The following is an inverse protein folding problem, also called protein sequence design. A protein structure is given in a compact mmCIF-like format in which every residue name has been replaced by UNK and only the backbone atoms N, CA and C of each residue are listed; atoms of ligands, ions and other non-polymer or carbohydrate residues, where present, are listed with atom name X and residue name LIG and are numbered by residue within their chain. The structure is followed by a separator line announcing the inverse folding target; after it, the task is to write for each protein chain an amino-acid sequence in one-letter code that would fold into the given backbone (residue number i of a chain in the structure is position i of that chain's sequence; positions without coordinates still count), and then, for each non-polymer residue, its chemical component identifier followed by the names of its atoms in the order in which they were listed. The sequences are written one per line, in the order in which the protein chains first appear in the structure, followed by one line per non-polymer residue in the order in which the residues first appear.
data_IF_561187741643
#
_entry.id   IF_561187741643
#
_cell.length_a   1.000
_cell.length_b   1.000
_cell.length_c   1.000
_cell.angle_alpha   90.00
_cell.angle_beta   90.00
_cell.angle_gamma   90.00
#
_symmetry.space_group_name_H-M   'P 1'
#
loop_
_entity.id
_entity.type
_entity.pdbx_description
1 polymer ?
#
# COMPACT_ATOMS: atom_id res chain seq x y z
N UNK A 1 3.85 7.79 -7.95
CA UNK A 1 4.11 6.30 -7.80
C UNK A 1 4.63 5.88 -9.07
N UNK A 2 5.79 4.87 -8.81
CA UNK A 2 6.17 4.09 -9.25
C UNK A 2 6.35 2.81 -9.79
N UNK A 3 6.32 2.45 -11.32
CA UNK A 3 5.97 0.96 -11.81
C UNK A 3 5.06 1.22 -12.64
N UNK A 4 4.62 -0.48 -12.70
CA UNK A 4 4.76 -1.22 -12.46
C UNK A 4 6.65 -2.34 -12.46
N UNK A 5 7.11 -2.77 -11.64
CA UNK A 5 8.34 -3.29 -11.58
C UNK A 5 8.25 -4.95 -11.52
N UNK A 6 8.92 -5.26 -11.77
CA UNK A 6 9.34 -6.71 -10.93
C UNK A 6 9.79 -7.08 -9.60
N UNK A 7 8.77 -7.43 -8.99
CA UNK A 7 9.33 -7.51 -7.08
C UNK A 7 10.71 -8.38 -6.98
N UNK A 8 10.91 -9.54 -8.15
CA UNK A 8 12.09 -10.10 -7.69
C UNK A 8 13.49 -8.83 -7.80
N UNK A 9 13.47 -7.37 -8.22
CA UNK A 9 14.41 -7.03 -8.58
C UNK A 9 13.85 -5.54 -7.61
N UNK A 10 13.61 -5.55 -6.53
CA UNK A 10 12.78 -5.03 -5.99
C UNK A 10 14.15 -4.21 -5.51
N UNK A 11 14.86 -4.62 -4.78
CA UNK A 11 16.19 -3.82 -4.66
C UNK A 11 17.11 -3.02 -5.33
N UNK A 12 16.75 -2.82 -6.73
CA UNK A 12 17.22 -1.81 -7.82
C UNK A 12 16.69 -0.47 -8.41
N UNK A 13 15.39 -1.12 -7.43
CA UNK A 13 14.74 -0.01 -7.83
C UNK A 13 14.44 1.31 -6.19
N UNK A 14 14.81 0.30 -5.15
CA UNK A 14 14.15 1.02 -4.11
C UNK A 14 15.59 1.46 -3.01
N UNK A 15 15.55 2.19 -2.36
CA UNK A 15 16.68 2.64 -1.52
C UNK A 15 16.88 1.79 -0.22
N UNK A 16 17.76 1.50 0.04
CA UNK A 16 17.93 0.83 1.69
C UNK A 16 17.08 1.87 2.95
N UNK A 17 16.73 1.52 3.80
CA UNK A 17 16.55 2.32 4.63
C UNK A 17 15.00 3.37 4.48
N UNK A 18 14.58 3.30 2.78
CA UNK A 18 13.39 4.08 2.53
C UNK A 18 11.76 4.08 3.28
N UNK A 19 11.58 4.27 4.02
CA UNK A 19 10.07 4.80 4.13
C UNK A 19 8.78 5.11 3.06
N UNK A 20 7.59 4.23 2.83
CA UNK A 20 6.83 4.60 1.85
C UNK A 20 5.33 3.76 1.73
N UNK A 21 5.05 3.64 0.61
CA UNK A 21 4.06 2.83 0.63
C UNK A 21 4.43 2.33 -0.56
N UNK A 22 3.47 0.86 -0.79
CA UNK A 22 3.40 -0.24 -2.02
C UNK A 22 2.64 -0.54 -2.55
N UNK A 23 2.27 -1.08 -3.27
CA UNK A 23 1.38 -1.70 -4.03
C UNK A 23 1.85 -3.38 -4.73
N UNK A 24 1.32 -4.24 -4.25
CA UNK A 24 1.97 -5.68 -4.73
C UNK A 24 0.38 -6.08 -5.66
N UNK A 25 1.15 -6.80 -7.03
CA UNK A 25 -0.24 -7.35 -7.98
C UNK A 25 0.71 -8.69 -8.29
N UNK A 26 -0.07 -9.61 -8.58
CA UNK A 26 0.44 -11.05 -9.27
C UNK A 26 0.79 -10.71 -11.08
N UNK A 27 -0.79 -9.54 -11.34
CA UNK A 27 -0.93 -9.52 -13.12
C UNK A 27 -0.16 -8.44 -13.39
N UNK A 28 0.40 -7.24 -12.90
CA UNK A 28 1.17 -5.95 -12.70
C UNK A 28 -0.19 -4.71 -13.77
N UNK A 29 -1.49 -5.37 -13.38
CA UNK A 29 -2.48 -4.52 -13.67
C UNK A 29 -3.49 -4.31 -12.85
N UNK A 30 -3.49 -4.96 -11.76
CA UNK A 30 -4.27 -4.90 -10.76
C UNK A 30 -3.65 -4.86 -9.32
N UNK A 31 -4.30 -4.50 -8.44
CA UNK A 31 -3.48 -4.49 -6.79
C UNK A 31 -4.31 -5.08 -6.18
N UNK A 32 -3.06 -5.98 -5.98
CA UNK A 32 -3.69 -6.94 -5.11
C UNK A 32 -3.56 -6.95 -3.53
N UNK A 33 -2.29 -6.46 -3.11
CA UNK A 33 -2.18 -6.28 -1.38
C UNK A 33 -1.70 -4.51 -1.81
N UNK A 34 -1.95 -3.34 -0.51
CA UNK A 34 -1.60 -2.41 -0.44
C UNK A 34 -1.05 -2.38 0.73
N UNK A 35 0.53 -1.98 1.49
CA UNK A 35 0.64 -1.71 2.66
C UNK A 35 1.97 -0.43 2.70
N UNK A 36 2.95 -0.69 4.08
CA UNK A 36 3.65 0.53 3.89
C UNK A 36 4.97 0.24 5.05
N UNK A 37 5.65 0.66 4.79
CA UNK A 37 6.99 0.21 5.85
C UNK A 37 7.17 1.66 6.37
N UNK A 38 7.90 1.95 7.88
CA UNK A 38 8.31 2.47 8.18
C UNK A 38 9.58 3.10 8.07
N UNK A 39 10.82 2.27 7.76
CA UNK A 39 12.23 2.55 7.67
C UNK A 39 13.08 1.42 6.96
N UNK A 40 12.05 0.02 6.09
CA UNK A 40 12.56 -0.73 5.58
C UNK A 40 11.54 -1.33 4.66
N UNK A 41 11.76 -0.16 3.83
CA UNK A 41 10.78 -0.70 2.47
C UNK A 41 11.33 -1.61 1.47
N UNK A 42 12.67 -1.56 1.37
CA UNK A 42 13.41 -2.99 0.83
C UNK A 42 13.49 -4.18 1.22
N UNK A 43 13.18 -4.18 2.70
CA UNK A 43 13.42 -5.67 3.46
C UNK A 43 11.84 -6.23 3.47
N UNK A 44 11.03 -4.78 3.89
CA UNK A 44 9.40 -5.52 3.10
C UNK A 44 9.33 -5.95 1.80
N UNK A 45 9.62 -5.77 0.98
CA UNK A 45 9.66 -5.75 -0.44
C UNK A 45 10.21 -7.39 -0.48
N UNK A 46 11.21 -7.34 -0.11
CA UNK A 46 12.11 -8.47 -0.01
C UNK A 46 11.83 -10.17 0.55
N UNK A 47 10.84 -9.58 1.65
CA UNK A 47 9.71 -10.80 2.32
C UNK A 47 8.72 -10.89 1.62
N UNK A 48 8.15 -10.24 0.87
CA UNK A 48 6.93 -10.66 0.02
C UNK A 48 7.53 -11.29 -1.63
N UNK A 49 8.54 -10.81 -2.27
CA UNK A 49 9.25 -11.64 -3.16
C UNK A 49 10.02 -13.04 -2.69
N UNK A 50 10.10 -13.45 -1.66
CA UNK A 50 10.62 -14.54 -1.35
C UNK A 50 9.47 -15.48 -0.76
N UNK A 51 8.26 -15.24 0.03
CA UNK A 51 7.28 -16.09 0.63
C UNK A 51 6.12 -15.49 -0.01
N UNK A 52 5.38 -14.74 -1.36
CA UNK A 52 4.23 -15.03 -1.83
C UNK A 52 4.69 -14.91 -3.09
N UNK A 53 3.49 -15.23 -4.06
CA UNK A 53 3.45 -15.14 -5.69
C UNK A 53 2.93 -14.14 -6.08
N UNK A 54 3.53 -12.84 -5.15
CA UNK A 54 3.60 -11.28 -6.51
C UNK A 54 4.40 -11.52 -6.72
N UNK A 55 4.49 -10.75 -8.03
CA UNK A 55 5.47 -10.63 -9.35
C UNK A 55 5.93 -9.33 -9.29
N UNK A 56 4.69 -8.14 -9.43
CA UNK A 56 5.07 -7.07 -9.47
C UNK A 56 4.77 -5.76 -8.00
N UNK A 57 5.51 -4.66 -8.24
CA UNK A 57 5.07 -3.93 -7.50
C UNK A 57 5.45 -2.40 -8.25
N UNK A 58 4.63 -1.63 -7.21
CA UNK A 58 4.25 -0.09 -7.28
C UNK A 58 4.85 0.63 -5.54
N UNK A 59 5.07 1.27 -5.64
CA UNK A 59 6.20 1.97 -4.48
C UNK A 59 5.98 3.85 -4.97
N UNK A 60 5.89 4.20 -3.70
CA UNK A 60 6.56 5.19 -3.40
C UNK A 60 7.25 5.75 -1.76
N UNK A 61 7.85 6.67 -2.26
CA UNK A 61 8.85 7.19 -1.00
C UNK A 61 7.61 8.43 -0.16
N UNK A 62 7.57 7.68 1.35
CA UNK A 62 7.22 9.01 1.95
C UNK A 62 8.44 9.27 2.68
N UNK A 63 8.03 10.80 3.72
CA UNK A 63 8.55 11.78 4.70
C UNK A 63 8.79 11.00 5.85
N UNK A 64 8.04 10.31 6.00
CA UNK A 64 7.71 9.96 7.70
C UNK A 64 6.68 8.84 7.16
N UNK A 65 7.08 8.14 8.92
CA UNK A 65 5.70 7.17 8.58
C UNK A 65 4.34 7.21 9.12
N UNK A 66 3.79 8.31 9.34
CA UNK A 66 2.19 8.94 8.76
C UNK A 66 2.47 9.35 7.78
N UNK A 67 3.15 9.73 6.59
CA UNK A 67 2.93 10.19 5.42
C UNK A 67 2.68 8.57 4.90
N UNK A 68 3.41 7.73 5.00
CA UNK A 68 3.15 6.43 4.49
C UNK A 68 1.85 5.64 4.76
N UNK A 69 1.41 5.49 5.84
CA UNK A 69 0.72 5.58 6.46
C UNK A 69 -0.83 5.68 5.98
N UNK A 70 -0.92 7.41 5.67
CA UNK A 70 -1.84 7.77 4.91
C UNK A 70 -1.87 7.55 3.09
N UNK A 71 -0.87 7.53 2.74
CA UNK A 71 -0.28 7.13 1.54
C UNK A 71 -1.68 5.50 1.23
N UNK A 72 -1.08 4.70 2.29
CA UNK A 72 -1.58 3.43 2.76
C UNK A 72 -3.03 3.34 2.33
N UNK A 73 -3.49 4.11 3.84
CA UNK A 73 -4.99 4.11 3.00
C UNK A 73 -5.56 4.97 1.84
N UNK A 74 -4.87 5.91 2.04
CA UNK A 74 -5.84 6.32 0.30
C UNK A 74 -5.56 5.07 -0.77
N UNK A 75 -4.54 4.31 -0.92
CA UNK A 75 -4.60 3.41 -1.84
C UNK A 75 -5.66 2.33 -1.29
N UNK A 76 -6.00 1.99 -0.14
CA UNK A 76 -6.53 0.84 0.01
C UNK A 76 -8.16 1.44 -0.33
N UNK A 77 -8.81 2.62 0.11
CA UNK A 77 -9.71 3.08 -0.27
C UNK A 77 -9.92 3.38 -2.07
N UNK A 78 -9.00 3.56 -2.76
CA UNK A 78 -8.77 3.84 -4.03
C UNK A 78 -9.11 2.68 -5.04
N UNK A 79 -8.35 1.43 -4.88
CA UNK A 79 -7.90 0.29 -5.64
C UNK A 79 -8.54 -1.03 -4.76
N UNK A 80 -9.29 -0.85 -3.57
CA UNK A 80 -10.05 -2.38 -2.66
C UNK A 80 -9.31 -3.45 -3.06
N UNK A 81 -7.68 -3.58 -2.97
CA UNK A 81 -7.50 -4.68 -3.41
C UNK A 81 -7.86 -5.97 -2.48
N UNK A 82 -7.47 -7.02 -3.48
CA UNK A 82 -8.10 -8.37 -2.66
C UNK A 82 -7.98 -9.09 -1.71
N UNK A 83 -6.38 -9.09 -1.37
CA UNK A 83 -5.64 -9.60 -0.27
C UNK A 83 -5.57 -8.80 0.64
N UNK A 84 -5.82 -7.39 1.36
CA UNK A 84 -5.73 -6.39 2.25
C UNK A 84 -7.39 -7.21 3.25
N UNK A 85 -7.13 -7.12 4.47
CA UNK A 85 -8.19 -6.72 5.46
C UNK A 85 -8.96 -5.77 4.90
N UNK A 86 -10.56 -5.66 5.06
CA UNK A 86 -11.38 -4.74 4.54
C UNK A 86 -11.82 -3.56 5.29
N UNK A 87 -11.13 -3.56 6.50
CA UNK A 87 -10.73 -2.39 7.28
C UNK A 87 -9.19 -2.49 7.91
N UNK A 88 -9.36 -0.70 8.08
CA UNK A 88 -7.48 -0.93 8.63
C UNK A 88 -8.14 0.02 9.39
N UNK A 89 -7.20 0.49 10.72
CA UNK A 89 -7.01 1.02 12.14
C UNK A 89 -5.52 1.96 11.98
N UNK A 90 -4.47 1.71 11.04
CA UNK A 90 -3.59 2.32 11.39
C UNK A 90 -3.57 4.01 11.44
N UNK A 91 -4.26 4.79 11.13
CA UNK A 91 -4.90 6.08 11.08
C UNK A 91 -5.59 6.48 11.93
N UNK A 92 -6.41 5.44 13.15
CA UNK A 92 -7.46 5.89 14.03
C UNK A 92 -6.68 7.26 15.08
N UNK A 93 -7.44 8.12 14.77
CA UNK A 93 -7.32 9.59 15.81
C UNK A 93 -6.27 9.86 14.78
N UNK A 94 -6.11 10.14 14.06
CA UNK A 94 -4.86 10.67 13.23
C UNK A 94 -5.53 12.62 12.64
N UNK A 95 -6.39 12.01 11.96
CA UNK A 95 -6.75 12.93 11.60
C UNK A 95 -7.52 12.68 9.92
N UNK A 96 -6.90 11.94 9.62
CA UNK A 96 -6.71 11.36 8.27
C UNK A 96 -8.22 11.14 7.51
N UNK A 97 -8.52 11.47 6.42
CA UNK A 97 -9.95 11.67 5.84
C UNK A 97 -9.53 10.93 4.56
N UNK A 98 -10.81 9.88 3.77
CA UNK A 98 -10.78 9.92 2.30
C UNK A 98 -11.22 10.86 1.80
N UNK A 99 -10.29 10.99 0.65
CA UNK A 99 -11.02 12.10 -0.45
C UNK A 99 -11.44 11.68 -1.49
N UNK A 100 -11.94 10.50 -1.92
CA UNK A 100 -12.26 9.48 -2.76
C UNK A 100 -13.87 9.83 -2.85
N UNK A 101 -14.38 10.80 -3.57
CA UNK A 101 -15.75 10.91 -3.89
C UNK A 101 -16.21 9.37 -4.22
N UNK A 102 -17.31 9.01 -3.46
CA UNK A 102 -18.11 8.16 -3.75
C UNK A 102 -17.57 6.45 -3.13
N UNK A 103 -16.62 7.02 -2.82
CA UNK A 103 -15.75 5.80 -2.33
C UNK A 103 -17.06 4.33 -1.39
N UNK A 104 -17.05 3.75 -1.99
CA UNK A 104 -17.56 2.09 -1.60
C UNK A 104 -17.29 2.02 0.06
N UNK A 105 -15.51 1.85 0.14
CA UNK A 105 -15.19 1.62 1.09
C UNK A 105 -15.76 2.49 2.23
N UNK A 106 -15.89 3.65 2.22
CA UNK A 106 -16.50 4.81 3.13
C UNK A 106 -17.69 4.99 3.39
N UNK A 107 -18.60 4.60 2.30
CA UNK A 107 -20.12 4.47 2.17
C UNK A 107 -20.81 3.18 3.36
N UNK A 108 -19.72 2.27 3.10
CA UNK A 108 -20.39 0.29 3.67
C UNK A 108 -20.06 1.11 5.18
N UNK A 109 -19.10 1.80 5.68
CA UNK A 109 -18.48 2.03 7.43
C UNK A 109 -19.36 3.37 7.77
N UNK A 110 -20.15 4.23 6.70
CA UNK A 110 -21.08 5.06 6.83
C UNK A 110 -22.33 4.22 7.19
N UNK A 111 -22.95 3.40 6.37
CA UNK A 111 -24.26 2.59 6.11
C UNK A 111 -24.35 1.93 7.64
N UNK A 112 -23.33 1.56 8.60
CA UNK A 112 -23.06 0.40 9.69
C UNK A 112 -23.68 1.73 10.82
N UNK A 113 -23.77 2.56 10.73
CA UNK A 113 -24.04 3.65 11.84
C UNK A 113 -25.57 3.60 12.33
#
# INVERSE_FOLDING_TARGET
MLGPFLLKYHHMFVNSSSTGAFILSRNGRSADYVGASADDLVGTLGRFARQSDYRYFWFVEARSDREAAEIEQTWLHRYRPSDNPSRSSALHGSGWRCTIEGCPTCALATSVR
#
